data_IF_338979602948
#
_entry.id   IF_338979602948
#
_cell.length_a   1.000
_cell.length_b   1.000
_cell.length_c   1.000
_cell.angle_alpha   90.00
_cell.angle_beta   90.00
_cell.angle_gamma   90.00
#
_symmetry.space_group_name_H-M   'P 1'
#
loop_
_entity.id
_entity.type
_entity.pdbx_description
1 polymer ?
#
# COMPACT_ATOMS: atom_id res chain seq x y z
N UNK A 1 -15.78 2.26 11.50
CA UNK A 1 -14.29 1.69 10.55
C UNK A 1 -14.15 2.38 9.50
N UNK A 2 -13.01 2.85 9.25
CA UNK A 2 -12.81 4.13 7.87
C UNK A 2 -12.94 3.29 6.96
N UNK A 3 -13.71 4.07 6.17
CA UNK A 3 -13.92 3.74 4.38
C UNK A 3 -12.15 3.93 3.90
N UNK A 4 -12.49 2.93 3.40
CA UNK A 4 -10.98 2.18 2.48
C UNK A 4 -11.04 2.60 1.20
N UNK A 5 -10.16 3.54 0.58
CA UNK A 5 -10.72 3.91 -1.05
C UNK A 5 -9.29 3.68 -1.51
N UNK A 6 -8.85 2.95 -2.94
CA UNK A 6 -7.82 2.51 -3.20
C UNK A 6 -7.69 3.33 -4.41
N UNK A 7 -6.24 4.21 -4.44
CA UNK A 7 -6.16 4.85 -5.88
C UNK A 7 -6.01 4.01 -7.24
N UNK A 8 -5.84 4.70 -8.57
CA UNK A 8 -5.89 3.72 -9.30
C UNK A 8 -4.08 3.41 -9.22
N UNK A 9 -3.61 3.91 -8.95
CA UNK A 9 -2.08 3.61 -8.87
C UNK A 9 -1.97 2.33 -8.09
N UNK A 10 -2.65 2.62 -6.98
CA UNK A 10 -2.54 1.33 -5.70
C UNK A 10 -3.07 -0.03 -6.33
N UNK A 11 -4.48 -0.08 -7.13
CA UNK A 11 -4.85 -0.76 -7.98
C UNK A 11 -4.00 -1.71 -9.38
N UNK A 12 -3.43 -0.58 -9.91
CA UNK A 12 -2.24 -1.12 -11.07
C UNK A 12 -1.60 -1.49 -10.31
N UNK A 13 -0.50 -1.57 -9.88
CA UNK A 13 0.81 -1.86 -8.96
C UNK A 13 -0.05 -3.26 -7.84
N UNK A 14 -1.18 -3.57 -8.07
CA UNK A 14 -1.52 -4.77 -7.01
C UNK A 14 -1.48 -5.72 -8.49
N UNK A 15 -2.44 -5.23 -9.09
CA UNK A 15 -1.89 -6.36 -10.11
C UNK A 15 -1.09 -6.90 -10.97
N UNK A 16 -0.09 -5.62 -11.00
CA UNK A 16 1.49 -6.21 -11.85
C UNK A 16 2.21 -6.60 -10.64
N UNK A 17 2.18 -6.13 -9.98
CA UNK A 17 2.80 -7.42 -8.62
C UNK A 17 2.09 -8.69 -8.45
N UNK A 18 1.34 -8.85 -8.73
CA UNK A 18 0.61 -10.66 -8.51
C UNK A 18 1.06 -10.72 -9.65
N UNK A 19 0.92 -10.25 -10.54
CA UNK A 19 1.64 -10.93 -12.23
C UNK A 19 2.39 -11.54 -12.18
N UNK A 20 3.99 -10.54 -11.42
CA UNK A 20 4.94 -10.55 -11.37
C UNK A 20 5.51 -11.46 -10.61
N UNK A 21 5.11 -11.64 -9.12
CA UNK A 21 5.11 -13.15 -8.62
C UNK A 21 4.49 -14.26 -9.21
N UNK A 22 3.57 -14.34 -9.55
CA UNK A 22 3.03 -15.60 -10.44
C UNK A 22 3.79 -15.92 -11.47
N UNK A 23 4.40 -14.80 -12.22
CA UNK A 23 5.20 -15.55 -13.58
C UNK A 23 6.72 -16.03 -12.91
N UNK A 24 7.08 -15.23 -11.65
CA UNK A 24 8.13 -15.62 -11.23
C UNK A 24 8.61 -16.97 -10.59
N UNK A 25 7.62 -17.24 -9.22
CA UNK A 25 7.66 -17.67 -8.10
C UNK A 25 6.18 -18.53 -8.21
N UNK A 26 5.49 -18.48 -9.20
CA UNK A 26 4.12 -19.28 -9.32
C UNK A 26 2.84 -19.18 -7.71
N UNK A 27 1.85 -19.12 -8.70
CA UNK A 27 0.23 -19.44 -8.29
C UNK A 27 0.32 -19.44 -6.83
N UNK A 28 0.97 -20.05 -6.04
CA UNK A 28 0.64 -20.12 -4.34
C UNK A 28 1.43 -18.83 -3.79
N UNK A 29 2.62 -18.57 -4.24
CA UNK A 29 3.46 -17.25 -3.55
C UNK A 29 2.60 -15.77 -4.53
N UNK A 30 2.22 -15.75 -5.07
CA UNK A 30 1.03 -14.78 -5.72
C UNK A 30 -0.27 -14.74 -5.14
N UNK A 31 -0.64 -15.99 -4.51
CA UNK A 31 -1.58 -16.41 -3.48
C UNK A 31 -1.44 -15.67 -2.41
N UNK A 32 -0.35 -16.00 -1.46
CA UNK A 32 0.05 -15.33 -0.21
C UNK A 32 0.60 -14.11 -0.15
N UNK A 33 0.71 -13.41 -1.80
CA UNK A 33 0.61 -12.11 -1.66
C UNK A 33 -0.54 -11.43 -1.94
N UNK A 34 -1.30 -11.69 -2.27
CA UNK A 34 -2.96 -11.26 -1.94
C UNK A 34 -3.67 -11.12 -1.02
N UNK A 35 -3.22 -12.48 0.05
CA UNK A 35 -3.77 -12.49 1.34
C UNK A 35 -2.91 -11.63 2.00
N UNK A 36 -1.78 -11.01 2.27
CA UNK A 36 -0.67 -10.41 3.64
C UNK A 36 -0.93 -9.33 2.89
N UNK A 37 -1.60 -8.43 1.46
CA UNK A 37 -2.23 -7.44 1.68
C UNK A 37 -3.40 -6.48 2.08
N UNK A 38 -4.65 -8.02 1.92
CA UNK A 38 -5.70 -7.60 2.30
C UNK A 38 -5.21 -8.01 3.53
N UNK A 39 -4.64 -8.86 4.50
CA UNK A 39 -4.63 -8.60 6.18
C UNK A 39 -4.02 -7.16 6.26
N UNK A 40 -2.98 -6.87 5.41
CA UNK A 40 -2.24 -5.36 5.55
C UNK A 40 -3.37 -4.18 5.61
N UNK A 41 -4.80 -4.26 4.63
CA UNK A 41 -5.52 -3.04 4.62
C UNK A 41 -6.31 -3.62 5.61
N UNK A 42 -6.86 -4.78 6.48
CA UNK A 42 -7.89 -4.91 7.85
C UNK A 42 -6.95 -4.41 8.84
N UNK A 43 -5.49 -4.71 9.10
CA UNK A 43 -4.62 -3.70 9.84
C UNK A 43 -4.79 -2.64 10.23
N UNK A 44 -4.70 -1.94 8.65
CA UNK A 44 -4.84 -0.55 8.31
C UNK A 44 -6.23 0.14 8.74
N UNK A 45 -7.25 -0.55 8.45
CA UNK A 45 -8.56 -0.16 9.01
C UNK A 45 -8.83 -0.06 10.28
N UNK A 46 -8.22 -1.01 10.81
CA UNK A 46 -8.58 -0.85 12.55
C UNK A 46 -7.55 -0.21 13.12
N UNK A 47 -6.58 -0.49 12.66
CA UNK A 47 -5.06 0.52 13.80
C UNK A 47 -4.83 1.29 13.02
N UNK A 48 -4.87 1.98 11.95
CA UNK A 48 -4.34 3.47 10.94
C UNK A 48 -3.42 4.41 11.91
N UNK A 49 -3.18 4.25 13.32
CA UNK A 49 -2.54 5.30 14.14
C UNK A 49 -1.20 4.38 14.28
N UNK A 50 -1.74 3.25 14.57
CA UNK A 50 -0.27 2.23 14.77
C UNK A 50 0.92 1.89 13.50
N UNK A 51 0.34 2.23 12.23
CA UNK A 51 1.57 2.96 11.39
C UNK A 51 2.18 3.99 11.15
N UNK A 52 3.29 3.99 11.21
CA UNK A 52 4.41 4.75 11.32
C UNK A 52 4.38 6.32 10.21
N UNK A 53 4.22 7.44 10.90
CA UNK A 53 4.63 8.07 9.96
C UNK A 53 5.83 7.56 8.98
N UNK A 54 5.48 7.85 7.50
CA UNK A 54 7.05 7.58 6.98
C UNK A 54 6.93 9.15 6.23
N UNK A 55 6.75 10.18 5.83
CA UNK A 55 6.79 11.25 4.88
C UNK A 55 5.92 12.31 5.56
N UNK A 56 6.19 13.51 5.22
CA UNK A 56 5.23 14.88 5.21
C UNK A 56 4.98 15.27 3.60
N UNK A 57 4.12 15.40 2.96
CA UNK A 57 4.16 16.47 1.75
C UNK A 57 2.80 17.10 1.48
N UNK A 58 2.82 18.26 1.55
CA UNK A 58 2.37 19.59 1.49
C UNK A 58 1.25 19.50 2.65
N UNK A 59 1.47 19.47 3.67
CA UNK A 59 0.85 19.11 5.15
C UNK A 59 0.09 17.68 5.36
N UNK A 60 0.31 16.73 4.55
CA UNK A 60 -0.66 15.33 4.89
C UNK A 60 0.39 14.62 5.47
N UNK A 61 0.27 13.74 6.35
CA UNK A 61 1.15 12.54 6.63
C UNK A 61 0.62 11.17 6.00
N UNK A 62 2.04 11.09 5.74
CA UNK A 62 1.34 9.72 4.92
C UNK A 62 2.28 8.48 5.65
N UNK A 63 1.44 7.45 5.66
CA UNK A 63 2.09 6.07 6.72
C UNK A 63 2.14 5.16 5.31
N UNK A 64 3.02 4.10 6.45
CA UNK A 64 3.69 3.19 5.96
C UNK A 64 3.63 1.76 6.53
N UNK A 65 3.07 0.75 5.80
CA UNK A 65 3.04 -0.37 6.63
C UNK A 65 4.06 -1.58 5.95
N UNK A 66 4.65 -2.19 6.14
CA UNK A 66 5.68 -3.56 5.73
C UNK A 66 4.64 -4.64 5.56
N UNK A 67 3.95 -5.52 4.62
CA UNK A 67 3.76 -6.54 4.20
C UNK A 67 4.96 -7.54 4.81
N UNK A 68 4.32 -8.41 5.29
CA UNK A 68 5.00 -9.93 6.38
C UNK A 68 5.30 -10.47 4.89
N UNK A 69 6.95 -11.08 5.03
CA UNK A 69 7.31 -11.97 4.01
C UNK A 69 7.87 -11.61 2.23
N UNK A 70 6.84 -10.35 2.67
CA UNK A 70 6.89 -9.39 0.68
C UNK A 70 8.04 -8.24 0.90
N UNK A 71 8.77 -7.97 0.35
CA UNK A 71 9.88 -6.32 0.02
C UNK A 71 8.82 -5.64 -0.38
N UNK A 72 7.44 -5.51 0.28
CA UNK A 72 6.60 -4.30 -0.02
C UNK A 72 5.74 -4.16 0.74
N UNK A 73 5.40 -2.73 0.55
CA UNK A 73 4.31 -1.84 1.75
C UNK A 73 3.68 -1.42 0.97
N UNK A 74 2.21 -1.22 2.01
CA UNK A 74 1.41 -0.41 1.48
C UNK A 74 1.83 1.27 2.11
N UNK A 75 1.63 2.49 1.13
CA UNK A 75 1.46 3.76 1.37
C UNK A 75 0.10 4.06 1.54
N UNK A 76 -0.44 5.31 2.61
CA UNK A 76 -1.59 5.35 2.88
C UNK A 76 -1.33 7.07 3.33
N UNK A 77 -2.49 7.59 3.59
CA UNK A 77 -2.86 8.67 4.10
C UNK A 77 -4.03 8.66 4.18
N UNK A 78 -5.07 9.84 5.68
CA UNK A 78 -6.02 10.06 5.89
C UNK A 78 -6.22 11.46 4.51
N UNK A 79 -7.56 11.37 4.33
CA UNK A 79 -8.15 12.11 3.00
C UNK A 79 -9.00 13.03 4.19
N UNK A 80 -9.81 12.59 5.43
CA UNK A 80 -10.53 12.96 6.21
C UNK A 80 -10.86 12.05 7.78
N UNK A 81 -11.19 12.26 8.61
CA UNK A 81 -11.12 11.10 9.75
C UNK A 81 -11.62 10.27 10.21
N UNK A 82 -12.56 9.92 8.59
CA UNK A 82 -13.70 8.74 8.29
C UNK A 82 -12.69 8.10 7.19
N UNK A 83 -11.58 8.53 6.62
CA UNK A 83 -11.29 8.20 4.79
C UNK A 83 -10.06 7.67 5.03
N UNK A 84 -9.50 6.77 4.78
CA UNK A 84 -8.49 6.37 3.92
C UNK A 84 -8.06 6.22 2.75
N UNK A 85 -7.16 6.58 2.17
CA UNK A 85 -6.48 6.24 0.52
C UNK A 85 -5.06 5.57 0.98
N UNK A 86 -5.51 4.47 0.06
CA UNK A 86 -4.25 3.88 0.13
C UNK A 86 -3.41 4.14 -1.54
N UNK A 87 -2.32 4.88 -1.10
CA UNK A 87 -2.10 5.37 -2.48
C UNK A 87 -1.30 4.62 -3.12
N UNK A 88 -0.09 3.43 -2.60
CA UNK A 88 0.40 2.91 -2.98
C UNK A 88 0.73 1.48 -2.53
N UNK A 89 1.26 0.72 -4.14
CA UNK A 89 2.16 -0.48 -3.04
C UNK A 89 3.35 0.05 -3.55
N UNK A 90 4.29 0.17 -2.31
CA UNK A 90 6.08 0.40 -2.39
C UNK A 90 6.97 -0.74 -2.20
N UNK A 91 7.24 -1.35 -3.53
CA UNK A 91 8.66 -2.01 -3.33
C UNK A 91 9.90 -1.48 -3.15
N UNK A 92 10.88 -2.10 -2.21
CA UNK A 92 11.83 -1.27 -1.98
C UNK A 92 12.55 -0.50 -3.10
N UNK A 93 12.55 -1.28 -4.16
CA UNK A 93 13.20 -0.13 -5.67
C UNK A 93 12.56 0.94 -6.30
N UNK A 94 11.52 1.00 -5.58
CA UNK A 94 10.94 2.27 -6.00
C UNK A 94 11.39 4.35 -5.83
N UNK A 95 11.16 5.04 -6.25
CA UNK A 95 11.59 6.41 -5.78
C UNK A 95 10.42 7.02 -5.69
N UNK A 96 9.87 7.53 -4.57
CA UNK A 96 8.49 8.12 -4.28
C UNK A 96 8.17 9.45 -4.90
N UNK A 97 9.43 9.87 -4.60
CA UNK A 97 9.58 11.62 -4.70
C UNK A 97 9.13 12.21 -6.25
N UNK A 98 10.06 11.04 -7.31
CA UNK A 98 9.67 11.33 -8.56
C UNK A 98 8.23 10.74 -8.98
N UNK A 99 7.63 10.06 -8.39
CA UNK A 99 5.86 9.32 -8.37
C UNK A 99 5.02 10.40 -8.26
N UNK A 100 5.41 10.82 -6.51
CA UNK A 100 4.29 11.99 -6.00
C UNK A 100 4.13 13.38 -6.84
N UNK A 101 5.15 13.38 -7.58
CA UNK A 101 5.68 15.39 -7.98
C UNK A 101 4.75 15.18 -9.20
N UNK A 102 3.79 14.38 -9.85
CA UNK A 102 3.01 14.57 -10.79
C UNK A 102 1.62 14.52 -10.13
N UNK A 103 1.46 15.91 -9.76
CA UNK A 103 0.10 16.50 -9.75
C UNK A 103 -0.20 17.85 -10.09
#
# INVERSE_FOLDING_TARGET
MPRIVRSAAFKRQLIDLTADYRARAGSNIALKFVDQVDSAIAFIATKPLACPIYTRIEHKDFRKWSLQDFPTSIFFRFESQDTIILEALYAHRMNISARLSKS
#
